data_IF_241696672794
#
_entry.id   IF_241696672794
#
_cell.length_a   1.000
_cell.length_b   1.000
_cell.length_c   1.000
_cell.angle_alpha   90.00
_cell.angle_beta   90.00
_cell.angle_gamma   90.00
#
_symmetry.space_group_name_H-M   'P 1'
#
loop_
_entity.id
_entity.type
_entity.pdbx_description
1 polymer ?
#
# COMPACT_ATOMS: atom_id res chain seq x y z
N UNK A 1 7.93 -43.22 -12.91
CA UNK A 1 8.80 -43.38 -11.20
C UNK A 1 10.14 -42.02 -11.50
N UNK A 2 9.57 -40.70 -10.88
CA UNK A 2 10.90 -40.19 -11.14
C UNK A 2 10.05 -39.06 -9.79
N UNK A 3 11.57 -39.36 -8.88
CA UNK A 3 11.67 -38.33 -7.71
C UNK A 3 10.97 -36.90 -7.95
N UNK A 4 10.52 -36.37 -7.12
CA UNK A 4 10.70 -34.64 -7.15
C UNK A 4 12.27 -34.40 -6.38
N UNK A 5 12.39 -33.47 -6.87
CA UNK A 5 13.57 -32.15 -6.30
C UNK A 5 13.40 -31.69 -6.10
N UNK A 6 13.91 -32.07 -4.35
CA UNK A 6 13.75 -30.88 -3.41
C UNK A 6 14.40 -29.34 -3.85
N UNK A 7 13.88 -28.61 -3.68
CA UNK A 7 14.60 -26.89 -3.88
C UNK A 7 14.84 -26.85 -2.77
N UNK A 8 16.17 -26.76 -2.13
CA UNK A 8 16.52 -26.24 -1.49
C UNK A 8 16.44 -24.54 -1.66
N UNK A 9 15.75 -24.47 -0.10
CA UNK A 9 15.39 -22.87 -0.45
C UNK A 9 16.31 -22.04 0.43
N UNK A 10 16.97 -21.30 -0.65
CA UNK A 10 18.64 -20.58 -0.38
C UNK A 10 17.67 -19.29 0.46
N UNK A 11 18.13 -19.01 1.69
CA UNK A 11 17.14 -17.86 2.43
C UNK A 11 17.51 -16.74 2.19
N UNK A 12 17.21 -16.62 0.88
CA UNK A 12 17.56 -15.05 0.86
C UNK A 12 15.67 -14.49 0.84
N UNK A 13 15.36 -13.99 1.95
CA UNK A 13 14.22 -13.26 1.34
C UNK A 13 14.33 -12.37 0.62
N UNK A 14 13.55 -12.43 -0.77
CA UNK A 14 13.31 -11.41 -1.96
C UNK A 14 12.89 -9.90 -1.30
N UNK A 15 13.87 -9.47 -1.90
CA UNK A 15 13.78 -7.83 -1.22
C UNK A 15 12.41 -7.03 -1.78
N UNK A 16 11.56 -6.85 -0.81
CA UNK A 16 10.56 -6.25 -1.00
C UNK A 16 10.77 -4.74 -1.74
N UNK A 17 10.68 -4.09 -2.75
CA UNK A 17 10.63 -2.81 -3.54
C UNK A 17 12.59 -2.87 -3.40
N UNK A 18 12.80 -2.55 -4.92
CA UNK A 18 13.97 -2.56 -5.09
C UNK A 18 14.67 -0.74 -3.82
N UNK A 19 15.19 -1.46 -3.02
CA UNK A 19 16.48 -0.47 -2.64
C UNK A 19 17.81 -0.94 -3.47
N UNK A 20 18.19 0.20 -3.69
CA UNK A 20 19.01 -0.83 -4.46
C UNK A 20 20.20 -1.06 -3.74
N UNK A 21 21.16 -1.78 -4.55
CA UNK A 21 21.82 -2.93 -3.25
C UNK A 21 22.87 -1.37 -2.69
N UNK A 22 23.27 -0.81 -3.20
CA UNK A 22 24.41 0.38 -2.67
C UNK A 22 23.69 1.32 -1.26
N UNK A 23 22.45 1.24 -1.44
CA UNK A 23 21.18 2.06 -0.28
C UNK A 23 21.14 0.86 0.76
N UNK A 24 21.07 -0.20 0.39
CA UNK A 24 21.53 -1.68 1.13
C UNK A 24 22.45 -1.65 2.17
N UNK A 25 23.56 -1.39 1.53
CA UNK A 25 24.99 -1.83 1.71
C UNK A 25 24.99 -0.48 2.98
N UNK A 26 24.49 0.69 2.51
CA UNK A 26 24.66 1.80 3.52
C UNK A 26 24.17 1.73 4.91
N UNK A 27 22.61 1.67 4.57
CA UNK A 27 21.99 1.03 6.13
C UNK A 27 22.62 0.20 6.72
N UNK A 28 23.30 -1.09 6.06
CA UNK A 28 23.56 -2.31 7.02
C UNK A 28 25.05 -1.43 7.68
N UNK A 29 25.90 -1.18 7.01
CA UNK A 29 27.06 -0.42 7.17
C UNK A 29 26.89 0.70 8.68
N UNK A 30 25.89 1.50 8.45
CA UNK A 30 25.28 2.17 9.24
C UNK A 30 24.52 1.57 10.69
N UNK A 31 24.43 0.22 10.48
CA UNK A 31 23.72 -0.41 11.61
C UNK A 31 22.09 -0.57 11.98
N UNK A 32 21.73 -0.15 10.67
CA UNK A 32 20.21 -0.12 10.41
C UNK A 32 19.70 -1.00 10.54
N UNK A 33 20.34 -2.33 10.07
CA UNK A 33 19.97 -3.88 10.37
C UNK A 33 18.38 -4.16 10.00
N UNK A 34 17.88 -3.59 8.59
CA UNK A 34 16.92 -4.02 8.40
C UNK A 34 16.75 -5.46 7.42
N UNK A 35 18.01 -6.10 7.12
CA UNK A 35 17.41 -7.17 6.99
C UNK A 35 17.08 -8.39 8.08
N UNK A 36 17.87 -7.80 9.09
CA UNK A 36 17.16 -8.51 10.66
C UNK A 36 15.63 -8.20 10.79
N UNK A 37 15.70 -6.98 10.84
CA UNK A 37 13.91 -6.60 11.18
C UNK A 37 13.13 -7.11 10.02
N UNK A 38 13.70 -7.04 8.99
CA UNK A 38 12.74 -7.84 8.02
C UNK A 38 12.37 -9.51 8.34
N UNK A 39 13.41 -9.69 8.40
CA UNK A 39 13.41 -11.46 8.66
C UNK A 39 12.51 -11.86 10.21
N UNK A 40 12.64 -10.80 10.94
CA UNK A 40 11.98 -11.12 12.48
C UNK A 40 10.55 -10.98 12.10
N UNK A 41 10.34 -10.03 11.20
CA UNK A 41 8.87 -9.62 11.04
C UNK A 41 8.26 -10.79 10.44
N UNK A 42 9.16 -11.66 9.47
CA UNK A 42 8.25 -12.75 8.70
C UNK A 42 8.27 -13.92 9.57
N UNK A 43 9.29 -13.94 10.64
CA UNK A 43 8.70 -14.98 11.41
C UNK A 43 7.49 -14.88 12.27
N UNK A 44 7.91 -13.97 12.85
CA UNK A 44 6.78 -12.97 13.57
C UNK A 44 5.43 -12.91 12.76
N UNK A 45 5.33 -12.87 11.70
CA UNK A 45 4.12 -13.04 10.62
C UNK A 45 3.30 -14.64 10.48
N UNK A 46 4.56 -15.41 10.77
CA UNK A 46 3.98 -16.70 10.45
C UNK A 46 3.34 -17.14 11.91
N UNK A 47 4.10 -16.52 13.09
CA UNK A 47 3.74 -16.72 14.34
C UNK A 47 2.71 -16.37 15.01
N UNK A 48 2.14 -14.79 14.63
CA UNK A 48 0.83 -14.43 14.58
C UNK A 48 -0.04 -14.92 13.86
N UNK A 49 -0.22 -15.12 12.75
CA UNK A 49 -0.84 -15.94 11.57
C UNK A 49 -1.41 -17.37 12.21
N UNK A 50 -0.94 -17.97 12.97
CA UNK A 50 -1.19 -19.38 13.94
C UNK A 50 -2.12 -19.25 13.97
N UNK A 51 -3.10 -20.58 14.13
CA UNK A 51 -4.09 -20.68 14.73
C UNK A 51 -3.96 -22.88 15.42
N UNK A 52 -4.80 -22.88 16.29
CA UNK A 52 -4.35 -24.47 17.07
C UNK A 52 -5.36 -25.02 16.04
N UNK A 53 -6.09 -24.12 15.35
CA UNK A 53 -7.34 -24.96 14.16
C UNK A 53 -6.69 -24.86 12.97
N UNK A 54 -6.30 -26.23 12.52
CA UNK A 54 -5.67 -26.57 11.45
C UNK A 54 -6.08 -25.66 9.73
N UNK A 55 -7.20 -25.85 9.91
CA UNK A 55 -8.23 -24.61 8.98
C UNK A 55 -8.30 -23.50 8.80
N UNK A 56 -8.47 -22.80 10.00
CA UNK A 56 -8.08 -21.56 10.16
C UNK A 56 -6.75 -20.98 9.87
N UNK A 57 -5.59 -21.44 10.43
CA UNK A 57 -4.14 -21.79 9.82
C UNK A 57 -3.94 -21.74 8.72
N UNK A 58 -4.34 -22.51 8.14
CA UNK A 58 -4.19 -22.73 6.51
C UNK A 58 -4.67 -21.44 5.55
N UNK A 59 -6.22 -20.98 6.16
CA UNK A 59 -6.77 -19.83 5.16
C UNK A 59 -5.89 -19.04 5.61
N UNK A 60 -5.48 -18.37 7.00
CA UNK A 60 -5.08 -17.00 7.53
C UNK A 60 -3.43 -16.71 7.40
N UNK A 61 -2.62 -17.94 6.70
CA UNK A 61 -1.71 -18.19 5.86
C UNK A 61 -1.38 -17.72 4.37
N UNK A 62 -2.64 -18.12 3.89
CA UNK A 62 -2.28 -18.71 2.17
C UNK A 62 -1.93 -17.52 2.07
N UNK A 63 -2.35 -16.09 1.83
CA UNK A 63 -1.66 -15.15 1.21
C UNK A 63 -0.44 -14.82 1.60
N UNK A 64 0.03 -14.80 2.78
CA UNK A 64 1.09 -14.68 3.68
C UNK A 64 1.83 -15.47 2.97
N UNK A 65 2.20 -16.71 2.75
CA UNK A 65 2.86 -18.16 2.07
C UNK A 65 2.84 -17.48 0.39
N UNK A 66 1.86 -16.95 0.24
CA UNK A 66 2.32 -16.60 -1.81
C UNK A 66 3.33 -15.40 -1.46
N UNK A 67 3.92 -14.60 -0.72
CA UNK A 67 4.69 -13.67 -0.29
C UNK A 67 4.61 -12.54 -0.05
N UNK A 68 5.08 -10.86 -0.28
CA UNK A 68 4.42 -9.69 -0.36
C UNK A 68 6.13 -8.92 -0.34
N UNK A 69 5.94 -7.78 -0.24
CA UNK A 69 7.25 -6.67 -0.84
C UNK A 69 7.52 -6.25 0.79
N UNK A 70 6.85 -6.68 1.88
CA UNK A 70 7.00 -6.14 3.24
C UNK A 70 7.11 -4.57 3.41
N UNK A 71 6.92 -3.30 2.05
CA UNK A 71 6.92 -2.26 1.99
C UNK A 71 6.63 -1.46 3.32
N UNK A 72 5.07 -1.71 4.11
CA UNK A 72 5.49 -1.08 4.97
C UNK A 72 5.91 -1.90 6.64
N UNK A 73 6.32 -2.96 6.75
CA UNK A 73 7.51 -3.08 7.70
C UNK A 73 8.91 -2.49 7.53
N UNK A 74 9.41 -2.19 5.97
CA UNK A 74 10.24 -1.54 5.89
C UNK A 74 10.42 -0.18 6.37
N UNK A 75 9.30 0.64 5.79
CA UNK A 75 8.84 2.00 6.44
C UNK A 75 9.09 2.00 7.81
N UNK A 76 8.47 1.37 8.73
CA UNK A 76 8.49 1.26 9.88
C UNK A 76 9.89 1.44 10.53
N UNK A 77 10.77 0.31 10.38
CA UNK A 77 12.18 0.11 10.83
C UNK A 77 12.95 1.38 9.88
N UNK A 78 12.84 1.99 9.12
CA UNK A 78 13.71 2.98 8.59
C UNK A 78 13.10 4.14 9.14
N UNK A 79 11.67 4.56 9.37
CA UNK A 79 11.41 5.47 10.23
C UNK A 79 11.70 5.74 11.67
N UNK A 80 11.86 4.37 11.91
CA UNK A 80 12.65 4.04 13.12
C UNK A 80 13.99 4.53 13.74
N UNK A 81 14.33 4.64 12.32
CA UNK A 81 15.95 5.14 12.71
C UNK A 81 16.15 6.76 12.25
N UNK A 82 15.21 7.36 12.41
CA UNK A 82 15.10 8.91 11.69
C UNK A 82 15.53 9.67 13.10
N UNK A 83 14.74 9.40 14.39
CA UNK A 83 15.35 10.09 15.47
C UNK A 83 16.51 10.42 15.92
N UNK A 84 16.54 11.48 16.66
CA UNK A 84 18.36 11.78 17.18
C UNK A 84 18.74 10.57 18.34
N UNK A 85 17.97 9.62 19.08
CA UNK A 85 17.98 8.30 19.43
C UNK A 85 19.28 7.86 19.45
N UNK A 86 19.99 7.56 20.64
CA UNK A 86 21.19 6.45 20.33
C UNK A 86 20.87 5.76 19.45
N UNK A 87 21.15 5.20 18.50
CA UNK A 87 21.29 3.82 17.99
C UNK A 87 21.28 2.67 18.82
N UNK A 88 22.16 2.10 19.87
CA UNK A 88 21.86 1.31 21.06
C UNK A 88 20.48 1.52 21.63
N UNK A 89 19.49 2.48 21.40
CA UNK A 89 18.65 2.57 22.40
C UNK A 89 17.20 2.33 20.99
N UNK A 90 17.55 1.93 19.90
CA UNK A 90 16.46 1.76 18.80
C UNK A 90 15.89 0.29 19.22
N UNK A 91 14.56 0.16 19.96
CA UNK A 91 13.68 -1.02 20.22
C UNK A 91 13.77 -1.79 19.45
N UNK A 92 14.58 -3.00 18.36
CA UNK A 92 14.08 -4.02 17.38
C UNK A 92 13.47 -4.24 17.99
N UNK A 93 12.72 -5.30 18.94
CA UNK A 93 11.77 -6.03 18.89
C UNK A 93 10.38 -5.20 18.79
N UNK A 94 10.17 -4.11 19.20
CA UNK A 94 8.99 -3.60 19.11
C UNK A 94 9.03 -2.74 17.48
N UNK A 95 9.83 -2.43 16.72
CA UNK A 95 9.52 -2.32 15.67
C UNK A 95 9.38 -3.21 14.89
N UNK A 96 10.06 -4.63 15.06
CA UNK A 96 9.35 -5.46 14.36
C UNK A 96 8.06 -6.18 14.26
N UNK A 97 7.45 -5.86 15.60
CA UNK A 97 6.04 -5.86 16.08
C UNK A 97 5.15 -5.03 15.54
N UNK A 98 5.83 -3.68 15.50
CA UNK A 98 5.29 -2.78 14.99
C UNK A 98 4.76 -3.68 13.27
N UNK A 99 6.12 -3.39 12.48
CA UNK A 99 5.86 -3.92 11.53
C UNK A 99 5.30 -5.11 10.84
N UNK A 100 4.85 -6.60 12.33
CA UNK A 100 4.03 -7.27 12.51
C UNK A 100 2.52 -6.64 12.17
N UNK A 101 2.00 -5.76 12.88
CA UNK A 101 1.18 -5.32 12.88
C UNK A 101 0.31 -4.24 11.95
N UNK A 102 1.40 -3.44 11.08
CA UNK A 102 1.03 -3.12 10.26
C UNK A 102 0.75 -4.38 8.68
N UNK A 103 1.39 -4.98 8.97
CA UNK A 103 1.67 -5.87 7.58
C UNK A 103 0.24 -7.06 7.90
N UNK A 104 -0.30 -7.55 9.44
CA UNK A 104 -1.04 -8.00 9.19
C UNK A 104 -2.37 -7.28 9.03
N UNK A 105 -2.85 -6.03 9.33
CA UNK A 105 -3.92 -5.25 8.83
C UNK A 105 -3.65 -5.41 7.21
N UNK A 106 -2.77 -4.64 6.76
CA UNK A 106 -2.85 -4.77 5.00
C UNK A 106 -3.55 -6.27 4.44
N UNK A 107 -2.59 -7.24 5.06
CA UNK A 107 -2.92 -8.49 4.42
C UNK A 107 -4.72 -8.92 4.84
N UNK A 108 -5.16 -8.41 6.11
CA UNK A 108 -6.97 -8.26 6.30
C UNK A 108 -7.55 -7.38 5.20
N UNK A 109 -7.29 -6.88 4.73
CA UNK A 109 -7.63 -5.61 3.90
C UNK A 109 -7.28 -6.31 2.55
N UNK A 110 -6.46 -6.79 2.02
CA UNK A 110 -6.73 -7.57 0.84
C UNK A 110 -7.24 -8.66 0.61
N UNK A 111 -7.70 -9.03 1.99
CA UNK A 111 -8.43 -10.56 1.75
C UNK A 111 -10.14 -10.27 1.63
N UNK A 112 -10.54 -8.48 2.83
CA UNK A 112 -11.74 -7.65 2.06
C UNK A 112 -11.64 -7.82 0.97
N UNK A 113 -10.84 -7.03 0.58
CA UNK A 113 -10.99 -6.02 -0.84
C UNK A 113 -11.41 -7.27 -2.32
N UNK A 114 -10.47 -7.89 -2.14
CA UNK A 114 -10.56 -9.57 -3.16
C UNK A 114 -12.10 -9.91 -3.11
N UNK A 115 -13.27 -9.87 -2.22
CA UNK A 115 -14.06 -9.67 -1.98
C UNK A 115 -14.79 -8.75 -2.52
N UNK A 116 -15.01 -7.67 -2.46
CA UNK A 116 -15.50 -6.50 -2.79
C UNK A 116 -15.16 -6.46 -4.21
N UNK A 117 -13.98 -6.54 -4.73
CA UNK A 117 -13.48 -6.21 -5.98
C UNK A 117 -13.81 -7.66 -7.13
N UNK A 118 -14.46 -8.50 -6.37
CA UNK A 118 -14.47 -9.74 -7.16
C UNK A 118 -13.03 -10.24 -7.92
N UNK A 119 -12.09 -9.94 -7.42
CA UNK A 119 -10.60 -10.20 -7.77
C UNK A 119 -10.27 -11.56 -7.97
N UNK A 120 -9.86 -11.94 -9.43
CA UNK A 120 -9.57 -12.84 -9.13
C UNK A 120 -8.72 -14.18 -8.85
N UNK A 121 -7.86 -12.97 -8.41
CA UNK A 121 -6.26 -13.48 -8.06
C UNK A 121 -5.61 -12.56 -7.58
N UNK A 122 -4.90 -12.88 -6.90
CA UNK A 122 -3.56 -12.08 -5.75
C UNK A 122 -2.53 -12.82 -5.43
N UNK A 123 -1.41 -11.92 -5.42
CA UNK A 123 -0.14 -11.82 -5.76
C UNK A 123 0.26 -13.13 -6.48
N UNK A 124 -0.19 -13.55 -7.65
CA UNK A 124 -0.66 -14.48 -8.72
C UNK A 124 -0.92 -16.15 -7.90
N UNK A 125 -1.94 -16.07 -7.14
CA UNK A 125 -2.36 -17.27 -6.17
C UNK A 125 -3.83 -16.73 -6.75
N UNK A 126 -4.73 -17.71 -6.52
CA UNK A 126 -6.55 -17.85 -6.85
C UNK A 126 -6.78 -17.16 -5.53
N UNK A 127 -7.16 -15.85 -5.65
CA UNK A 127 -8.14 -15.05 -4.46
C UNK A 127 -9.03 -16.05 -3.47
N UNK A 128 -8.46 -15.46 -2.18
CA UNK A 128 -9.46 -16.82 -1.40
C UNK A 128 -10.89 -16.46 -0.92
N UNK A 129 -11.67 -15.83 -1.45
CA UNK A 129 -12.81 -15.88 -1.76
C UNK A 129 -13.73 -17.20 -3.13
N UNK A 130 -12.41 -17.29 -3.97
CA UNK A 130 -13.30 -18.31 -5.02
C UNK A 130 -12.56 -19.80 -4.57
N UNK A 131 -11.13 -19.83 -4.13
CA UNK A 131 -10.60 -21.00 -3.61
C UNK A 131 -11.83 -21.86 -2.14
N UNK A 132 -12.23 -20.75 -1.74
CA UNK A 132 -13.01 -21.31 -0.63
C UNK A 132 -14.35 -20.60 -0.73
N UNK A 133 -14.46 -19.69 -0.21
CA UNK A 133 -16.24 -18.51 -0.07
C UNK A 133 -15.91 -16.90 0.32
N UNK A 134 -17.05 -16.07 -0.38
CA UNK A 134 -17.10 -14.87 0.48
C UNK A 134 -16.74 -15.00 1.58
N UNK A 135 -17.98 -15.88 2.93
CA UNK A 135 -17.62 -15.71 4.43
C UNK A 135 -16.04 -15.93 4.65
N UNK A 136 -15.50 -17.08 4.33
CA UNK A 136 -14.21 -17.67 4.35
C UNK A 136 -12.99 -16.74 4.34
N UNK A 137 -13.16 -16.41 3.50
CA UNK A 137 -12.01 -14.71 3.27
C UNK A 137 -12.27 -13.44 3.92
N UNK A 138 -13.66 -13.03 4.36
CA UNK A 138 -14.05 -11.37 5.54
C UNK A 138 -13.87 -12.30 6.80
N UNK A 139 -13.53 -13.45 7.17
CA UNK A 139 -13.77 -14.15 8.38
C UNK A 139 -12.38 -14.26 8.64
N UNK A 140 -11.14 -14.30 7.57
CA UNK A 140 -9.89 -14.68 7.60
C UNK A 140 -9.31 -13.14 8.15
N UNK A 141 -9.92 -11.91 7.12
CA UNK A 141 -9.52 -10.70 7.31
C UNK A 141 -9.52 -9.99 9.11
N UNK A 142 -10.82 -10.51 9.34
CA UNK A 142 -11.39 -10.03 10.92
C UNK A 142 -10.18 -10.59 11.52
N UNK A 143 -10.04 -12.20 11.67
CA UNK A 143 -8.91 -12.84 12.03
C UNK A 143 -7.81 -12.30 12.06
N UNK A 144 -6.66 -11.65 11.35
CA UNK A 144 -5.83 -11.47 11.21
C UNK A 144 -5.87 -10.04 11.49
N UNK A 145 -7.18 -9.35 12.02
CA UNK A 145 -7.29 -7.65 12.08
C UNK A 145 -7.04 -8.17 13.82
N UNK A 146 -7.87 -9.04 14.18
CA UNK A 146 -7.82 -9.39 15.86
C UNK A 146 -6.48 -9.44 16.25
N UNK A 147 -5.94 -10.07 15.55
CA UNK A 147 -4.20 -11.03 15.57
C UNK A 147 -3.28 -9.42 15.74
N UNK A 148 -3.78 -8.10 15.10
CA UNK A 148 -2.73 -7.16 14.75
C UNK A 148 -3.52 -6.09 16.36
N UNK A 149 -4.10 -6.50 16.46
CA UNK A 149 -5.15 -5.85 17.30
C UNK A 149 -4.55 -6.30 18.96
N UNK A 150 -4.39 -7.93 19.01
CA UNK A 150 -3.61 -8.26 20.34
C UNK A 150 -2.33 -7.85 20.43
N UNK A 151 -1.41 -7.84 18.97
CA UNK A 151 -0.16 -7.07 19.50
C UNK A 151 0.23 -5.62 19.81
N UNK A 152 -0.77 -4.93 19.29
CA UNK A 152 -0.79 -3.43 19.23
C UNK A 152 -1.09 -3.02 21.31
N UNK A 153 -1.86 -3.77 21.49
CA UNK A 153 -1.89 -3.46 23.21
C UNK A 153 -0.98 -3.81 23.78
N UNK A 154 -0.46 -5.08 22.93
CA UNK A 154 1.39 -5.32 24.20
C UNK A 154 2.45 -4.25 24.05
N UNK A 155 2.29 -3.50 22.41
CA UNK A 155 2.97 -2.55 22.96
C UNK A 155 2.74 -1.29 23.00
N UNK A 156 1.42 -1.14 23.68
CA UNK A 156 0.97 0.10 24.72
C UNK A 156 -0.49 1.15 23.72
N UNK A 157 -0.82 1.44 24.99
CA UNK A 157 -2.28 2.18 24.40
C UNK A 157 -2.15 3.38 23.55
N UNK A 158 -0.92 4.06 22.94
CA UNK A 158 -0.82 5.03 22.04
C UNK A 158 -0.59 4.28 20.52
N UNK A 159 -0.11 3.00 20.43
CA UNK A 159 0.08 2.41 19.71
C UNK A 159 -1.55 1.27 19.24
N UNK A 160 -2.06 1.01 19.92
CA UNK A 160 -3.71 0.36 20.09
C UNK A 160 -4.41 1.38 19.17
N UNK A 161 -4.01 2.98 20.18
CA UNK A 161 -5.31 4.23 19.44
C UNK A 161 -4.51 4.58 17.92
N UNK A 162 -3.86 4.77 17.23
CA UNK A 162 -3.62 4.82 16.38
C UNK A 162 -3.55 3.85 15.35
N UNK A 163 -3.93 2.60 15.35
CA UNK A 163 -3.98 1.66 14.77
C UNK A 163 -5.79 1.50 14.62
N UNK A 164 -6.19 1.75 15.66
CA UNK A 164 -7.44 1.93 15.59
C UNK A 164 -8.08 3.29 14.93
N UNK A 165 -7.73 4.08 15.05
CA UNK A 165 -7.96 5.52 13.91
C UNK A 165 -7.59 5.27 12.59
N UNK A 166 -6.50 4.33 12.26
CA UNK A 166 -6.23 4.01 11.29
C UNK A 166 -7.15 3.12 10.30
N UNK A 167 -7.69 1.69 10.93
CA UNK A 167 -8.81 0.99 10.81
C UNK A 167 -9.68 1.82 10.63
N UNK A 168 -10.35 3.38 11.09
CA UNK A 168 -11.83 3.62 11.09
C UNK A 168 -11.45 4.49 9.52
N UNK A 169 -9.82 5.23 9.42
CA UNK A 169 -10.02 5.75 8.04
C UNK A 169 -9.81 4.86 6.60
N UNK A 170 -9.36 3.12 6.96
CA UNK A 170 -9.40 2.57 6.02
C UNK A 170 -10.47 2.40 5.67
N UNK A 171 -11.61 1.79 6.43
CA UNK A 171 -12.88 1.50 6.09
C UNK A 171 -13.86 2.49 5.50
N UNK A 172 -13.35 3.89 6.02
CA UNK A 172 -13.86 5.32 5.16
C UNK A 172 -13.76 5.31 3.95
N UNK A 173 -12.24 4.83 3.21
CA UNK A 173 -11.55 5.55 2.68
C UNK A 173 -11.92 4.37 1.36
N UNK A 174 -12.36 3.16 1.90
CA UNK A 174 -13.06 2.15 1.05
C UNK A 174 -14.44 2.48 1.07
N UNK A 175 -15.52 3.08 1.81
CA UNK A 175 -16.42 3.03 1.81
C UNK A 175 -17.02 4.14 0.55
N UNK A 176 -15.80 5.10 0.79
CA UNK A 176 -15.81 6.21 -0.03
C UNK A 176 -15.46 5.95 -1.39
N UNK A 177 -14.56 4.93 -1.58
CA UNK A 177 -14.22 4.56 -2.94
C UNK A 177 -15.85 3.51 -3.39
N UNK A 178 -16.19 2.74 -2.64
CA UNK A 178 -17.54 1.88 -3.30
C UNK A 178 -18.77 3.11 -3.56
N UNK A 179 -18.95 4.01 -2.96
CA UNK A 179 -19.64 5.41 -3.20
C UNK A 179 -19.61 6.07 -4.15
N UNK A 180 -18.38 6.41 -4.51
CA UNK A 180 -17.81 7.02 -5.64
C UNK A 180 -17.96 5.98 -7.24
N UNK A 181 -17.89 4.58 -7.18
CA UNK A 181 -18.32 3.53 -8.20
C UNK A 181 -19.65 3.37 -8.79
N UNK A 182 -20.13 4.10 -9.80
CA UNK A 182 -21.60 4.08 -10.32
C UNK A 182 -22.08 2.46 -10.94
N UNK A 183 -21.03 1.77 -10.42
CA UNK A 183 -21.37 -0.14 -10.58
C UNK A 183 -21.66 -0.64 -9.85
N UNK A 184 -21.10 -0.50 -8.70
CA UNK A 184 -21.24 -1.20 -7.64
C UNK A 184 -22.44 -1.19 -6.61
N UNK A 185 -23.47 -0.37 -7.02
CA UNK A 185 -24.37 0.21 -5.63
C UNK A 185 -26.11 0.17 -6.39
N UNK A 186 -26.78 -0.79 -5.34
CA UNK A 186 -27.87 -0.56 -5.31
C UNK A 186 -28.59 0.78 -5.46
N UNK A 187 -29.77 1.03 -6.36
CA UNK A 187 -30.40 2.36 -6.78
C UNK A 187 -31.07 3.22 -4.91
N UNK A 188 -30.63 2.58 -3.86
CA UNK A 188 -30.90 2.93 -2.77
C UNK A 188 -29.84 3.80 -1.57
N UNK A 189 -28.35 3.81 -2.55
CA UNK A 189 -27.36 4.24 -1.56
C UNK A 189 -26.38 5.26 -2.08
N UNK A 190 -26.78 6.69 -1.98
CA UNK A 190 -25.99 7.88 -2.30
C UNK A 190 -25.31 7.54 -3.04
N UNK A 191 -24.86 8.50 -4.68
CA UNK A 191 -23.41 8.08 -5.50
C UNK A 191 -23.04 9.39 -4.56
N UNK A 192 -21.51 9.26 -4.93
CA UNK A 192 -21.06 10.77 -4.62
C UNK A 192 -20.44 10.85 -6.56
N UNK A 193 -20.64 11.96 -6.79
CA UNK A 193 -20.48 12.69 -8.20
C UNK A 193 -18.77 12.12 -7.83
N UNK A 194 -18.01 12.09 -8.95
CA UNK A 194 -16.56 11.92 -8.92
C UNK A 194 -15.93 13.04 -9.15
N UNK A 195 -14.95 13.42 -8.19
CA UNK A 195 -14.53 14.45 -8.68
C UNK A 195 -12.47 14.41 -7.67
N UNK A 196 -12.02 15.45 -8.75
CA UNK A 196 -10.70 14.94 -7.35
C UNK A 196 -10.48 15.26 -5.81
N UNK A 197 -11.32 15.95 -5.87
CA UNK A 197 -11.27 16.34 -3.56
C UNK A 197 -12.06 14.50 -2.94
N UNK A 198 -12.83 14.29 -3.92
CA UNK A 198 -13.35 12.88 -3.60
C UNK A 198 -12.23 11.88 -4.08
N UNK A 199 -11.85 11.99 -5.08
CA UNK A 199 -10.43 10.74 -5.26
C UNK A 199 -9.54 11.13 -4.04
N UNK A 200 -8.97 12.24 -4.17
CA UNK A 200 -7.91 12.29 -2.69
C UNK A 200 -7.99 12.24 -1.22
N UNK A 201 -9.68 12.32 -1.07
CA UNK A 201 -10.41 11.63 0.26
C UNK A 201 -10.07 9.85 0.49
N UNK A 202 -10.65 9.42 -0.85
CA UNK A 202 -10.78 8.35 -0.90
C UNK A 202 -9.09 7.36 -0.72
N UNK A 203 -7.94 7.85 -1.71
CA UNK A 203 -6.95 7.51 -1.52
C UNK A 203 -6.08 8.02 -0.29
N UNK A 204 -6.30 9.21 0.68
CA UNK A 204 -5.71 9.48 1.78
C UNK A 204 -6.58 8.12 3.22
N UNK A 205 -7.63 7.86 2.44
CA UNK A 205 -8.10 6.92 3.85
C UNK A 205 -7.66 5.56 3.36
N UNK A 206 -7.96 5.24 2.07
CA UNK A 206 -7.90 3.43 1.88
C UNK A 206 -6.01 3.39 1.25
N UNK A 207 -5.16 3.93 1.37
CA UNK A 207 -3.83 3.61 0.69
C UNK A 207 -2.87 4.06 1.65
N UNK A 208 -2.81 5.92 2.06
CA UNK A 208 -1.77 6.45 2.27
C UNK A 208 -1.76 6.56 4.38
N UNK A 209 -3.07 5.93 4.97
CA UNK A 209 -3.44 6.13 6.24
C UNK A 209 -2.37 5.15 7.09
N UNK A 210 -2.55 4.02 6.02
CA UNK A 210 -1.30 2.91 6.76
C UNK A 210 -0.14 3.07 6.46
N UNK A 211 0.10 3.51 5.38
CA UNK A 211 1.69 4.01 5.09
C UNK A 211 2.40 5.41 6.19
N UNK A 212 0.98 5.86 6.45
CA UNK A 212 1.18 6.90 7.67
C UNK A 212 2.02 6.51 8.99
N UNK A 213 1.08 5.60 8.99
CA UNK A 213 1.07 4.58 10.51
C UNK A 213 2.11 4.12 10.74
N UNK A 214 2.52 3.17 9.33
CA UNK A 214 3.93 2.58 9.31
C UNK A 214 5.05 4.02 9.95
N UNK A 215 5.52 4.97 9.06
CA UNK A 215 6.24 5.66 9.54
C UNK A 215 6.24 6.19 11.07
N UNK A 216 4.58 6.79 11.24
CA UNK A 216 4.68 7.07 12.79
C UNK A 216 5.19 6.21 13.92
N UNK A 217 4.80 4.54 13.29
CA UNK A 217 5.14 4.02 14.39
C UNK A 217 6.62 3.79 14.62
N UNK A 218 7.45 4.19 13.59
CA UNK A 218 8.98 3.95 13.90
C UNK A 218 9.77 5.23 14.38
N UNK A 219 9.02 6.46 14.30
CA UNK A 219 9.68 7.41 15.07
C UNK A 219 8.56 7.40 16.37
N UNK A 220 7.83 7.08 16.44
CA UNK A 220 7.00 6.90 17.93
C UNK A 220 7.84 6.02 18.96
N UNK A 221 8.29 4.64 18.33
CA UNK A 221 8.83 3.41 18.89
C UNK A 221 9.83 3.87 19.44
N UNK A 222 10.52 4.81 18.44
CA UNK A 222 12.11 5.33 18.60
C UNK A 222 12.70 6.12 19.80
N UNK A 223 11.57 6.32 20.72
CA UNK A 223 11.42 7.87 21.20
C UNK A 223 11.51 9.14 20.69
N UNK A 224 10.95 9.17 19.56
CA UNK A 224 10.89 10.50 18.19
C UNK A 224 10.23 11.24 19.28
N UNK A 225 10.90 12.85 19.11
CA UNK A 225 9.95 13.86 19.93
C UNK A 225 8.35 14.04 19.05
N UNK A 226 7.47 14.59 19.57
CA UNK A 226 6.31 14.85 18.59
C UNK A 226 6.32 15.41 17.29
N UNK A 227 7.68 16.90 17.83
CA UNK A 227 7.55 16.77 15.74
C UNK A 227 8.58 15.97 14.75
N UNK A 228 9.11 15.26 15.24
CA UNK A 228 9.77 14.19 14.84
C UNK A 228 8.71 12.73 14.29
N UNK A 229 8.17 12.42 15.46
CA UNK A 229 6.73 11.31 15.10
C UNK A 229 5.58 12.28 13.64
N UNK A 230 5.62 13.35 14.06
CA UNK A 230 4.37 14.35 13.39
C UNK A 230 5.13 14.58 11.36
N UNK A 231 6.36 14.77 11.62
CA UNK A 231 7.09 14.62 10.13
C UNK A 231 6.95 13.41 9.68
N UNK A 232 7.54 12.42 10.29
CA UNK A 232 7.70 11.11 9.87
C UNK A 232 6.36 10.84 9.14
N UNK A 233 4.85 11.15 10.30
CA UNK A 233 3.71 10.60 9.67
C UNK A 233 3.38 11.44 8.08
N UNK A 234 3.83 12.45 8.33
CA UNK A 234 3.63 13.50 6.92
C UNK A 234 4.39 12.74 5.90
N UNK A 235 5.33 12.47 6.37
CA UNK A 235 6.53 11.90 4.99
C UNK A 235 5.73 10.43 4.41
N UNK A 236 5.57 9.25 5.24
CA UNK A 236 4.38 8.18 4.75
C UNK A 236 3.48 8.62 4.47
N UNK A 237 2.67 9.64 4.69
CA UNK A 237 1.03 9.80 4.49
C UNK A 237 1.66 10.70 2.74
N UNK A 238 2.34 11.45 2.63
CA UNK A 238 2.87 11.98 1.24
C UNK A 238 3.56 10.32 0.26
N UNK A 239 4.07 9.97 0.43
CA UNK A 239 4.73 8.41 0.38
C UNK A 239 3.18 8.12 -0.13
N UNK A 240 2.44 7.54 0.35
CA UNK A 240 1.53 6.71 0.18
C UNK A 240 0.32 7.02 -1.10
N UNK A 241 0.29 8.61 -0.82
CA UNK A 241 -0.47 9.66 -2.03
C UNK A 241 0.10 9.68 -3.18
N UNK A 242 1.92 9.10 -3.15
CA UNK A 242 2.68 9.24 -4.81
C UNK A 242 2.63 7.86 -5.10
N UNK A 243 2.32 6.90 -4.36
CA UNK A 243 2.18 5.85 -4.76
C UNK A 243 1.30 5.49 -5.19
N UNK A 244 0.54 5.61 -5.41
CA UNK A 244 -1.17 5.52 -5.89
C UNK A 244 -1.42 6.08 -6.79
N UNK A 245 -0.44 7.62 -7.09
CA UNK A 245 -1.02 8.35 -8.02
C UNK A 245 -0.19 7.72 -9.20
N UNK A 246 0.90 7.23 -8.44
CA UNK A 246 1.73 6.61 -9.92
C UNK A 246 1.41 4.93 -10.21
N UNK A 247 0.86 4.32 -9.16
CA UNK A 247 0.11 3.09 -10.01
C UNK A 247 -1.11 3.71 -10.51
N UNK A 248 -1.93 4.44 -10.63
CA UNK A 248 -3.14 5.33 -11.31
C UNK A 248 -2.78 5.60 -13.01
N UNK A 249 -1.71 6.50 -12.76
CA UNK A 249 -1.07 6.89 -14.13
C UNK A 249 -0.15 5.56 -14.96
N UNK A 250 0.55 4.69 -14.30
CA UNK A 250 1.24 3.31 -15.05
C UNK A 250 -0.34 2.25 -15.80
N UNK A 251 -1.44 2.90 -15.17
CA UNK A 251 -2.66 1.89 -15.39
C UNK A 251 -3.00 2.47 -16.59
N UNK A 252 -2.54 4.22 -17.06
CA UNK A 252 -2.70 4.41 -18.46
C UNK A 252 -2.09 4.02 -19.20
N UNK A 253 -0.75 4.97 -18.77
CA UNK A 253 0.21 4.96 -19.63
C UNK A 253 1.48 3.50 -19.68
N UNK A 254 1.21 3.01 -19.03
CA UNK A 254 2.45 1.61 -19.20
C UNK A 254 2.01 0.80 -20.85
N UNK A 255 3.18 0.10 -21.36
CA UNK A 255 3.23 -0.66 -22.26
C UNK A 255 3.02 -2.16 -22.18
N UNK A 256 1.59 -2.73 -22.69
CA UNK A 256 0.96 -3.88 -22.42
C UNK A 256 2.32 -4.87 -22.77
N UNK A 257 3.16 -4.74 -23.61
CA UNK A 257 4.40 -5.92 -23.91
C UNK A 257 5.52 -5.59 -22.67
N UNK A 258 5.57 -4.40 -21.99
CA UNK A 258 6.90 -4.32 -21.27
C UNK A 258 6.27 -4.29 -19.50
N UNK A 259 4.60 -3.72 -19.13
CA UNK A 259 4.11 -4.59 -17.92
C UNK A 259 3.48 -5.87 -17.65
N UNK A 260 2.99 -6.44 -19.07
CA UNK A 260 2.21 -7.52 -18.75
C UNK A 260 0.84 -7.32 -18.00
N UNK A 261 0.61 -6.26 -18.08
CA UNK A 261 -0.84 -5.70 -17.56
C UNK A 261 -1.49 -5.17 -18.85
N UNK A 262 -3.11 -5.61 -18.86
CA UNK A 262 -3.72 -4.65 -19.73
C UNK A 262 -4.31 -3.50 -18.87
N UNK A 263 -3.72 -1.90 -20.04
CA UNK A 263 -3.57 -0.35 -19.22
C UNK A 263 -5.67 -0.21 -19.32
N UNK A 264 -5.71 0.51 -18.19
CA UNK A 264 -7.60 0.54 -18.08
C UNK A 264 -7.82 -0.48 -17.07
N UNK A 265 -7.70 -1.11 -16.29
CA UNK A 265 -8.21 -2.17 -15.83
C UNK A 265 -9.02 -1.26 -14.52
N UNK A 266 -8.37 -0.26 -14.01
CA UNK A 266 -9.47 1.03 -12.90
C UNK A 266 -10.49 1.44 -14.07
N UNK A 267 -10.59 1.94 -15.11
CA UNK A 267 -11.66 2.36 -15.89
C UNK A 267 -12.49 0.98 -16.06
N UNK A 268 -12.58 -0.07 -16.93
CA UNK A 268 -12.87 -1.48 -16.39
C UNK A 268 -13.87 -1.80 -15.35
N UNK A 269 -13.16 -1.11 -14.24
CA UNK A 269 -13.89 -1.14 -13.33
C UNK A 269 -14.52 -0.40 -12.40
N UNK A 270 -14.48 0.43 -13.27
CA UNK A 270 -15.46 1.73 -13.07
C UNK A 270 -14.73 2.75 -12.20
N UNK A 271 -13.63 2.83 -11.94
CA UNK A 271 -12.74 3.80 -10.67
C UNK A 271 -12.28 4.70 -11.97
N UNK A 272 -12.60 6.03 -11.48
CA UNK A 272 -11.82 7.41 -12.25
C UNK A 272 -11.20 8.13 -11.57
N UNK A 273 -9.89 7.33 -11.64
CA UNK A 273 -8.50 7.62 -11.37
C UNK A 273 -7.82 9.39 -11.70
N UNK A 274 -6.88 9.83 -11.06
CA UNK A 274 -6.18 11.28 -10.97
C UNK A 274 -6.29 11.57 -12.71
N UNK A 275 -5.58 11.01 -13.34
CA UNK A 275 -5.49 11.12 -14.98
C UNK A 275 -6.59 11.49 -15.37
N UNK A 276 -7.78 10.64 -15.44
CA UNK A 276 -9.26 10.50 -16.07
C UNK A 276 -9.68 11.79 -14.97
N UNK A 277 -10.38 12.49 -14.22
CA UNK A 277 -10.66 13.33 -13.22
C UNK A 277 -9.95 14.42 -13.69
N UNK A 278 -8.77 14.69 -13.58
CA UNK A 278 -8.16 15.77 -14.62
C UNK A 278 -8.81 16.13 -16.11
N UNK A 279 -8.84 15.13 -16.75
CA UNK A 279 -9.73 15.36 -18.30
C UNK A 279 -10.86 15.31 -18.48
N UNK A 280 -11.37 14.65 -17.72
CA UNK A 280 -12.99 15.47 -17.34
C UNK A 280 -13.21 17.00 -16.65
N UNK A 281 -12.18 17.28 -15.96
CA UNK A 281 -12.25 18.73 -15.72
C UNK A 281 -12.24 19.91 -16.82
N UNK A 282 -10.80 19.10 -17.59
CA UNK A 282 -10.41 20.36 -18.89
C UNK A 282 -11.41 20.03 -19.58
N UNK A 283 -12.01 19.13 -20.39
CA UNK A 283 -13.30 19.01 -20.77
C UNK A 283 -14.51 17.96 -20.80
N UNK A 284 -15.50 18.34 -20.13
CA UNK A 284 -16.17 17.92 -19.04
C UNK A 284 -17.54 17.30 -20.37
N UNK A 285 -17.78 17.99 -21.69
CA UNK A 285 -18.55 17.54 -22.46
C UNK A 285 -17.89 16.87 -23.52
N UNK A 286 -16.63 16.12 -23.75
CA UNK A 286 -16.04 15.86 -24.15
C UNK A 286 -16.26 14.49 -25.21
N UNK A 287 -15.36 14.02 -25.64
CA UNK A 287 -15.43 12.48 -26.41
C UNK A 287 -14.65 11.54 -24.93
N UNK A 288 -13.87 11.85 -23.94
CA UNK A 288 -13.91 11.07 -23.18
C UNK A 288 -15.23 10.73 -21.97
N UNK A 289 -15.68 11.84 -21.77
CA UNK A 289 -16.76 12.13 -21.10
C UNK A 289 -17.89 10.92 -21.55
N UNK A 290 -18.10 10.88 -22.75
CA UNK A 290 -19.34 10.42 -23.60
C UNK A 290 -18.74 8.70 -23.55
N UNK A 291 -17.77 8.68 -23.61
CA UNK A 291 -17.15 7.32 -23.89
C UNK A 291 -17.40 6.61 -22.15
N UNK A 292 -16.88 7.30 -21.21
CA UNK A 292 -17.05 6.85 -20.33
C UNK A 292 -18.85 6.71 -19.47
N UNK A 293 -19.37 7.63 -20.22
CA UNK A 293 -21.09 7.66 -19.89
C UNK A 293 -22.16 6.11 -20.54
N UNK A 294 -21.04 5.61 -21.67
CA UNK A 294 -21.16 4.89 -22.01
C UNK A 294 -21.03 3.38 -21.61
N UNK A 295 -21.27 1.87 -22.02
CA UNK A 295 -20.71 0.61 -21.64
C UNK A 295 -19.21 0.52 -21.38
N UNK A 296 -18.54 0.42 -20.68
CA UNK A 296 -17.42 0.22 -20.45
C UNK A 296 -16.46 -0.91 -20.87
N UNK A 297 -16.98 -1.70 -22.21
CA UNK A 297 -16.35 -2.27 -22.59
C UNK A 297 -14.83 -2.59 -22.89
N UNK A 298 -14.51 -3.85 -23.27
CA UNK A 298 -13.08 -3.48 -23.61
C UNK A 298 -12.58 -2.43 -25.38
N UNK A 299 -13.96 -2.22 -26.10
CA UNK A 299 -13.37 -1.64 -27.45
C UNK A 299 -13.58 0.18 -26.30
N UNK A 300 -14.32 -0.05 -25.84
CA UNK A 300 -14.54 1.20 -25.63
C UNK A 300 -13.41 2.12 -24.25
N UNK A 301 -13.00 1.17 -23.24
CA UNK A 301 -11.65 1.10 -22.45
C UNK A 301 -10.56 1.45 -23.30
N UNK A 302 -10.27 0.82 -24.24
CA UNK A 302 -8.88 0.98 -25.40
C UNK A 302 -8.88 2.18 -25.66
N UNK A 303 -10.18 2.97 -26.22
CA UNK A 303 -10.43 4.29 -26.85
C UNK A 303 -10.29 5.27 -25.83
N UNK A 304 -11.14 5.29 -24.53
CA UNK A 304 -10.51 5.87 -23.27
C UNK A 304 -8.87 5.97 -23.00
N UNK A 305 -8.49 4.83 -22.85
CA UNK A 305 -6.84 4.69 -22.47
C UNK A 305 -5.99 5.59 -23.64
N UNK A 306 -6.56 5.29 -25.15
CA UNK A 306 -5.98 6.29 -26.01
C UNK A 306 -5.86 7.45 -26.28
N UNK A 307 -7.32 8.08 -25.93
CA UNK A 307 -7.50 9.46 -25.93
C UNK A 307 -6.61 10.10 -24.59
N UNK A 308 -6.50 9.33 -23.62
CA UNK A 308 -5.80 9.71 -22.09
C UNK A 308 -4.39 9.85 -22.54
N UNK A 309 -3.49 8.78 -22.99
CA UNK A 309 -1.96 8.43 -23.41
C UNK A 309 -1.80 10.04 -24.19
N UNK A 310 -2.65 10.63 -25.40
CA UNK A 310 -2.41 11.77 -25.75
C UNK A 310 -2.68 13.47 -25.10
N UNK A 311 -3.40 12.84 -23.73
CA UNK A 311 -3.70 14.26 -22.85
C UNK A 311 -3.17 15.30 -21.97
N UNK A 312 -2.93 16.01 -22.13
CA UNK A 312 -2.35 16.67 -21.25
C UNK A 312 -2.50 16.70 -19.34
N UNK A 313 -3.81 15.77 -19.69
CA UNK A 313 -3.97 15.72 -17.57
C UNK A 313 -2.98 14.58 -17.45
N UNK A 314 -2.02 13.64 -18.15
CA UNK A 314 -1.46 12.30 -17.94
C UNK A 314 -0.19 13.62 -17.16
N UNK A 315 0.16 14.37 -17.98
CA UNK A 315 1.15 15.45 -17.29
C UNK A 315 0.91 16.18 -16.50
N UNK A 316 -0.29 16.45 -15.92
CA UNK A 316 -1.19 17.13 -15.09
C UNK A 316 -0.64 16.03 -13.76
N UNK A 317 -1.34 14.92 -14.03
CA UNK A 317 -1.39 13.94 -12.99
C UNK A 317 0.39 13.27 -12.64
N UNK A 318 1.29 13.33 -13.63
CA UNK A 318 2.65 13.27 -13.27
C UNK A 318 2.89 14.60 -12.03
N UNK A 319 3.52 15.74 -12.94
CA UNK A 319 3.46 16.91 -11.67
C UNK A 319 2.85 16.84 -10.59
N UNK A 320 1.48 16.70 -10.22
CA UNK A 320 1.09 15.92 -8.48
C UNK A 320 1.62 15.04 -8.21
N UNK A 321 2.09 14.13 -8.68
CA UNK A 321 2.91 13.23 -8.28
C UNK A 321 4.41 13.57 -7.27
N UNK A 322 4.99 14.35 -8.66
CA UNK A 322 6.39 14.64 -8.31
C UNK A 322 6.27 16.07 -6.94
N UNK A 323 5.34 16.76 -7.23
CA UNK A 323 4.84 17.42 -6.20
C UNK A 323 4.89 16.81 -4.46
N UNK A 324 4.20 15.74 -4.74
CA UNK A 324 3.86 15.13 -3.50
C UNK A 324 5.17 14.07 -3.15
N UNK A 325 5.87 13.86 -3.84
CA UNK A 325 7.24 12.81 -3.56
C UNK A 325 7.72 14.32 -2.68
N UNK A 326 8.06 15.82 -3.57
CA UNK A 326 8.99 16.95 -2.74
C UNK A 326 8.52 17.21 -1.24
N UNK A 327 7.23 17.42 -1.44
CA UNK A 327 6.74 17.56 -0.44
C UNK A 327 6.85 16.27 0.73
N UNK A 328 6.78 14.83 0.11
CA UNK A 328 7.70 13.76 1.03
C UNK A 328 8.88 14.18 1.82
N UNK A 329 9.80 14.42 0.85
CA UNK A 329 11.12 15.05 1.09
C UNK A 329 11.27 15.88 1.82
N UNK A 330 10.55 17.05 1.79
CA UNK A 330 10.79 18.26 2.62
C UNK A 330 10.40 17.88 4.24
N UNK A 331 9.63 16.86 4.60
CA UNK A 331 9.28 16.66 5.56
C UNK A 331 10.50 16.10 6.69
N UNK A 332 11.34 15.38 5.48
CA UNK A 332 12.62 14.51 6.39
C UNK A 332 13.83 15.81 7.08
N UNK A 333 13.43 17.04 6.31
CA UNK A 333 14.33 18.05 6.62
C UNK A 333 14.38 18.33 8.70
N UNK A 334 13.51 17.98 8.98
CA UNK A 334 13.72 17.46 10.43
C UNK A 334 14.21 17.01 11.55
N UNK A 335 15.18 15.77 10.45
CA UNK A 335 15.77 15.24 10.92
C UNK A 335 17.14 14.97 10.52
N UNK A 336 18.43 14.42 11.09
CA UNK A 336 19.73 14.16 10.89
C UNK A 336 19.70 13.94 9.70
N UNK A 337 21.33 14.22 9.06
CA UNK A 337 21.16 13.77 7.89
C UNK A 337 21.99 12.20 8.47
N UNK A 338 21.58 11.24 7.74
CA UNK A 338 21.91 9.21 7.91
C UNK A 338 21.65 8.28 6.93
N UNK A 339 21.96 7.29 6.64
CA UNK A 339 21.65 6.31 5.58
C UNK A 339 20.14 6.45 6.07
N UNK A 340 19.15 6.34 6.94
CA UNK A 340 17.96 6.34 6.71
C UNK A 340 16.81 7.25 5.94
N UNK A 341 17.40 8.39 6.54
CA UNK A 341 17.22 9.65 5.51
C UNK A 341 17.37 9.56 4.24
N UNK A 342 18.38 9.62 4.13
CA UNK A 342 18.73 9.35 2.36
C UNK A 342 17.99 8.17 1.67
N UNK A 343 17.97 7.11 2.78
CA UNK A 343 16.89 5.54 2.12
C UNK A 343 15.76 6.09 1.47
N UNK A 344 15.09 6.82 2.56
CA UNK A 344 13.71 7.52 2.55
C UNK A 344 13.54 8.23 1.29
N UNK A 345 14.40 9.46 1.19
CA UNK A 345 14.18 10.28 0.16
C UNK A 345 14.50 9.24 -0.91
N UNK A 346 15.43 8.37 -1.35
CA UNK A 346 15.06 7.76 -2.42
C UNK A 346 14.34 6.63 -2.48
N UNK A 347 13.10 6.18 -1.76
CA UNK A 347 12.15 5.26 -2.20
C UNK A 347 11.39 6.21 -2.34
N UNK A 348 10.89 7.53 -1.40
CA UNK A 348 9.88 8.40 -1.79
C UNK A 348 9.89 8.61 -3.79
N UNK A 349 11.49 8.81 -4.01
CA UNK A 349 11.81 9.07 -5.48
C UNK A 349 11.32 8.02 -6.29
N UNK A 350 11.56 7.08 -6.22
CA UNK A 350 11.70 5.79 -6.38
C UNK A 350 9.85 5.19 -6.97
N UNK A 351 8.90 6.03 -5.76
CA UNK A 351 7.67 5.89 -6.66
C UNK A 351 7.00 6.36 -7.46
N UNK A 352 8.06 7.23 -7.81
CA UNK A 352 7.65 8.16 -9.49
C UNK A 352 8.47 7.45 -10.45
N UNK A 353 9.76 6.86 -10.29
CA UNK A 353 10.71 6.86 -11.24
C UNK A 353 10.16 5.38 -12.32
N UNK A 354 9.33 4.93 -11.85
CA UNK A 354 8.39 3.82 -12.56
C UNK A 354 7.52 4.39 -13.71
N UNK A 355 7.56 5.63 -13.61
CA UNK A 355 6.86 7.07 -14.37
C UNK A 355 7.56 6.79 -16.27
N UNK A 356 8.60 7.11 -16.23
CA UNK A 356 9.70 7.14 -17.17
C UNK A 356 10.37 6.03 -17.90
#
# INVERSE_FOLDING_TARGET
MSEPTTNARDGSVAMPLAIPADVLAELEAEGVGVLATLDAVEERLLERAHSSHAFTREVSRYLLDAGGKRFRPLLVCLAGHLPQAPRDSVPFDALADAGVIVELVHLATLYHDDVIDDAPARRGITSAHLRWTNTLAILTGDFLMARASELSAELGVDVTRIISQTLARLCEGQIAEVQGSQTLLPQAVPVIEPSVAHYLDVVSGKTASLIETSCRYGALLSGGTATEVEAAARYGFHVGMAFQFSDDILDIASDPQESGKIPGTDLKEGVLTLPVLYALEDDPDGELAALLASSLDDDNVAQAVSLLRGHTALDRARATAEQTVNAAIDELAVFPEGAATRALSRLARYAITRLG
#
